data_IF_343302465760
#
_entry.id   IF_343302465760
#
_cell.length_a   1.000
_cell.length_b   1.000
_cell.length_c   1.000
_cell.angle_alpha   90.00
_cell.angle_beta   90.00
_cell.angle_gamma   90.00
#
_symmetry.space_group_name_H-M   'P 1'
#
loop_
_entity.id
_entity.type
_entity.pdbx_description
1 polymer ?
#
# COMPACT_ATOMS: atom_id res chain seq x y z
N UNK A 1 -29.96 -6.30 -3.42
CA UNK A 1 -28.66 -6.17 -3.53
C UNK A 1 -27.74 -7.51 -3.43
N UNK A 2 -26.52 -7.40 -3.93
CA UNK A 2 -25.86 -8.59 -3.82
C UNK A 2 -25.00 -8.33 -2.19
N UNK A 3 -24.84 -9.70 -2.00
CA UNK A 3 -24.21 -9.94 -0.40
C UNK A 3 -23.33 -9.38 -0.27
N UNK A 4 -22.71 -8.69 0.30
CA UNK A 4 -21.10 -8.36 0.51
C UNK A 4 -20.19 -9.64 1.01
N UNK A 5 -19.61 -10.68 0.35
CA UNK A 5 -18.45 -11.60 0.85
C UNK A 5 -17.80 -11.14 1.69
N UNK A 6 -18.25 -11.06 2.96
CA UNK A 6 -17.16 -10.73 4.55
C UNK A 6 -15.75 -11.76 4.25
N UNK A 7 -15.47 -12.03 2.88
CA UNK A 7 -14.41 -13.35 3.14
C UNK A 7 -13.57 -12.65 1.41
N UNK A 8 -12.26 -12.44 1.50
CA UNK A 8 -11.54 -12.11 0.70
C UNK A 8 -11.48 -12.91 -0.78
N UNK A 9 -10.97 -12.41 -1.68
CA UNK A 9 -10.16 -13.37 -2.56
C UNK A 9 -8.99 -14.14 -2.50
N UNK A 10 -9.12 -15.49 -2.93
CA UNK A 10 -8.09 -16.42 -2.93
C UNK A 10 -7.10 -16.01 -3.29
N UNK A 11 -6.97 -15.18 -4.57
CA UNK A 11 -6.09 -14.59 -5.18
C UNK A 11 -4.97 -14.01 -4.41
N UNK A 12 -6.16 -13.10 -3.41
CA UNK A 12 -4.92 -12.80 -2.22
C UNK A 12 -3.95 -13.13 -1.39
N UNK A 13 -4.41 -14.10 -1.12
CA UNK A 13 -3.53 -15.47 -0.01
C UNK A 13 -2.00 -15.43 -0.36
N UNK A 14 -1.18 -14.73 -0.94
CA UNK A 14 -0.05 -14.70 -1.02
C UNK A 14 0.55 -13.31 -0.49
N UNK A 15 -0.21 -12.48 -0.46
CA UNK A 15 0.26 -11.04 0.32
C UNK A 15 0.48 -11.74 2.08
N UNK A 16 -0.84 -12.74 1.77
CA UNK A 16 -0.87 -12.55 3.48
C UNK A 16 -0.08 -13.47 4.13
N UNK A 17 0.81 -14.70 3.62
CA UNK A 17 1.49 -16.02 4.29
C UNK A 17 1.44 -15.66 5.83
N UNK A 18 1.55 -14.42 5.97
CA UNK A 18 1.88 -14.47 8.28
C UNK A 18 1.11 -14.95 8.92
N UNK A 19 -0.52 -14.63 8.52
CA UNK A 19 -1.73 -15.01 9.14
C UNK A 19 -2.35 -16.22 8.77
N UNK A 20 -3.62 -16.17 9.63
CA UNK A 20 -4.67 -16.62 8.87
C UNK A 20 -5.55 -16.48 8.23
N UNK A 21 -5.70 -16.13 6.80
CA UNK A 21 -6.11 -15.50 6.12
C UNK A 21 -7.92 -15.43 5.77
N UNK A 22 -8.30 -17.06 6.31
CA UNK A 22 -9.89 -16.88 6.20
C UNK A 22 -10.28 -16.09 7.72
N UNK A 23 -9.58 -15.32 8.81
CA UNK A 23 -9.96 -14.37 9.70
C UNK A 23 -9.68 -12.94 9.06
N UNK A 24 -9.19 -12.85 8.24
CA UNK A 24 -9.24 -11.43 7.66
C UNK A 24 -10.67 -10.84 7.22
N UNK A 25 -10.80 -9.99 7.22
CA UNK A 25 -11.94 -9.21 6.99
C UNK A 25 -11.83 -7.59 6.14
N UNK A 26 -12.41 -7.03 5.07
CA UNK A 26 -12.45 -6.18 4.08
C UNK A 26 -12.54 -4.79 5.44
N UNK A 27 -13.43 -5.24 6.03
CA UNK A 27 -13.85 -4.31 7.31
C UNK A 27 -13.30 -3.98 8.12
N UNK A 28 -12.88 -4.84 9.20
CA UNK A 28 -12.15 -4.59 10.12
C UNK A 28 -10.68 -4.93 10.10
N UNK A 29 -9.86 -5.13 9.10
CA UNK A 29 -8.69 -5.22 9.07
C UNK A 29 -8.38 -4.15 7.54
N UNK A 30 -8.69 -3.43 7.32
CA UNK A 30 -8.66 -2.02 6.28
C UNK A 30 -6.97 -1.83 6.33
N UNK A 31 -6.91 -1.49 7.79
CA UNK A 31 -5.44 -0.63 7.54
C UNK A 31 -4.28 -1.69 7.27
N UNK A 32 -4.46 -2.83 8.01
CA UNK A 32 -3.41 -4.19 7.52
C UNK A 32 -3.39 -4.41 5.75
N UNK A 33 -4.25 -4.45 5.21
CA UNK A 33 -4.96 -4.96 3.62
C UNK A 33 -4.44 -3.32 2.70
N UNK A 34 -4.61 -2.70 3.43
CA UNK A 34 -4.50 -1.20 2.68
C UNK A 34 -2.70 -1.23 2.55
N UNK A 35 -2.00 -1.46 3.83
CA UNK A 35 -0.58 -1.04 3.86
C UNK A 35 0.10 -2.14 3.15
N UNK A 36 -0.59 -4.16 3.40
CA UNK A 36 0.05 -4.96 2.71
C UNK A 36 -0.05 -4.67 0.92
N UNK A 37 -1.19 -4.50 0.60
CA UNK A 37 -1.49 -4.24 -0.97
C UNK A 37 -0.84 -3.25 -1.75
N UNK A 38 -1.16 -2.11 -0.67
CA UNK A 38 -0.13 -0.99 -1.24
C UNK A 38 1.58 -1.08 -1.78
N UNK A 39 1.88 -2.00 -0.86
CA UNK A 39 3.83 -1.74 -0.51
C UNK A 39 3.90 -3.53 -1.76
N UNK A 40 2.77 -4.30 -1.82
CA UNK A 40 3.41 -5.53 -2.47
C UNK A 40 2.30 -6.23 -3.40
N UNK A 41 1.39 -5.56 -3.35
CA UNK A 41 -0.05 -6.07 -4.06
C UNK A 41 0.70 -5.86 -5.76
N UNK A 42 0.01 -6.88 -6.85
CA UNK A 42 0.10 -7.12 -8.11
C UNK A 42 -0.89 -6.32 -8.36
N UNK A 43 -1.36 -6.04 -9.90
CA UNK A 43 -2.21 -5.24 -10.50
C UNK A 43 -3.59 -5.81 -10.18
N UNK A 44 -3.83 -6.78 -10.03
CA UNK A 44 -5.32 -7.21 -9.34
C UNK A 44 -5.45 -7.42 -8.20
N UNK A 45 -4.77 -6.99 -7.69
CA UNK A 45 -4.78 -7.00 -6.02
C UNK A 45 -5.05 -5.41 -5.63
N UNK A 46 -4.29 -4.84 -6.75
CA UNK A 46 -4.68 -2.81 -6.88
C UNK A 46 -6.05 -2.98 -7.31
N UNK A 47 -6.64 -3.15 -8.12
CA UNK A 47 -7.65 -3.19 -8.81
C UNK A 47 -8.81 -3.40 -7.59
N UNK A 48 -8.41 -4.60 -6.87
CA UNK A 48 -9.72 -5.18 -6.28
C UNK A 48 -9.56 -4.04 -4.96
N UNK A 49 -8.44 -3.83 -4.03
CA UNK A 49 -8.69 -2.74 -3.32
C UNK A 49 -9.09 -1.18 -3.76
N UNK A 50 -8.85 -0.58 -4.80
CA UNK A 50 -9.76 0.17 -5.54
C UNK A 50 -11.14 -0.20 -5.56
N UNK A 51 -11.56 -1.41 -5.82
CA UNK A 51 -13.20 -1.52 -6.02
C UNK A 51 -13.75 -2.02 -4.54
N UNK A 52 -12.94 -1.92 -4.00
CA UNK A 52 -13.42 -2.45 -2.46
C UNK A 52 -13.52 -1.03 -1.81
N UNK A 53 -12.72 -0.27 -1.64
CA UNK A 53 -12.34 0.92 -0.85
C UNK A 53 -13.03 2.14 -1.54
N UNK A 54 -12.53 2.47 -2.86
CA UNK A 54 -12.65 3.51 -3.58
C UNK A 54 -11.10 3.87 -3.57
N UNK A 55 -11.36 5.52 -4.79
CA UNK A 55 -10.39 6.17 -4.37
C UNK A 55 -10.10 7.29 -3.41
N UNK A 56 -11.30 8.21 -3.32
CA UNK A 56 -11.35 8.91 -2.40
C UNK A 56 -11.10 8.44 -0.88
N UNK A 57 -11.50 7.07 -0.91
CA UNK A 57 -11.06 6.91 0.53
C UNK A 57 -9.68 6.13 0.84
N UNK A 58 -9.25 5.58 -0.32
CA UNK A 58 -7.70 5.23 0.04
C UNK A 58 -6.94 6.99 -0.07
N UNK A 59 -6.82 7.18 -0.99
CA UNK A 59 -6.42 8.79 -0.98
C UNK A 59 -6.74 9.40 0.62
N UNK A 60 -7.88 9.78 1.18
CA UNK A 60 -7.83 10.18 2.69
C UNK A 60 -7.18 9.46 3.66
N UNK A 61 -7.16 8.09 3.69
CA UNK A 61 -6.98 6.97 4.69
C UNK A 61 -5.44 7.30 4.66
N UNK A 62 -4.41 7.10 3.15
CA UNK A 62 -3.08 7.73 2.72
C UNK A 62 -2.33 8.94 3.27
N UNK A 63 -3.38 10.28 3.12
CA UNK A 63 -3.02 11.39 3.60
C UNK A 63 -2.52 11.16 5.17
N UNK A 64 -3.47 11.00 5.62
CA UNK A 64 -3.81 10.58 7.49
C UNK A 64 -2.83 9.93 8.09
N UNK A 65 -2.06 9.46 7.30
CA UNK A 65 -1.08 8.56 7.93
C UNK A 65 0.27 9.25 7.66
N UNK A 66 0.30 9.95 6.45
CA UNK A 66 1.27 11.15 5.79
C UNK A 66 2.19 9.73 5.46
N UNK A 67 1.96 8.98 4.71
CA UNK A 67 2.88 7.96 3.74
C UNK A 67 3.26 6.65 4.77
N UNK A 68 3.35 6.40 6.11
CA UNK A 68 3.75 5.83 6.82
C UNK A 68 3.53 4.60 6.49
N UNK A 69 4.48 3.78 6.48
CA UNK A 69 4.66 2.37 6.18
C UNK A 69 4.54 1.52 4.60
N UNK A 70 4.92 2.75 4.16
CA UNK A 70 4.99 2.69 2.85
C UNK A 70 6.43 2.96 1.79
N UNK A 71 6.90 2.20 1.46
CA UNK A 71 8.37 2.52 0.39
C UNK A 71 8.07 3.69 -0.19
N UNK A 72 9.31 4.83 -0.71
CA UNK A 72 9.05 6.10 -1.54
C UNK A 72 9.06 5.39 -2.62
N UNK A 73 8.96 4.37 -3.27
CA UNK A 73 8.47 3.98 -4.90
C UNK A 73 6.84 3.85 -4.48
N UNK A 74 6.50 3.09 -3.49
CA UNK A 74 4.64 2.46 -3.32
C UNK A 74 4.46 4.13 -3.38
N UNK A 75 4.89 5.14 -2.44
CA UNK A 75 4.51 6.70 -2.67
C UNK A 75 4.35 7.42 -3.85
N UNK A 76 5.12 7.09 -4.85
CA UNK A 76 5.44 7.75 -6.07
C UNK A 76 4.27 6.89 -6.77
N UNK A 77 4.07 5.28 -6.94
CA UNK A 77 2.89 4.93 -7.21
C UNK A 77 1.46 5.47 -7.18
N UNK A 78 1.02 5.48 -5.62
CA UNK A 78 -0.10 5.82 -5.43
C UNK A 78 -0.26 7.55 -5.29
N UNK A 79 0.66 7.71 -5.59
CA UNK A 79 0.80 9.58 -6.11
C UNK A 79 0.00 10.09 -7.34
N UNK A 80 0.51 8.92 -8.13
CA UNK A 80 0.16 9.38 -9.48
C UNK A 80 -1.13 8.68 -9.60
N UNK A 81 -1.77 7.30 -9.02
CA UNK A 81 -3.25 6.48 -9.02
C UNK A 81 -4.20 7.34 -8.27
N UNK A 82 -3.96 8.27 -7.41
CA UNK A 82 -4.75 8.81 -6.54
C UNK A 82 -4.57 9.84 -6.60
N UNK A 83 -3.83 10.27 -6.98
CA UNK A 83 -3.78 12.42 -7.74
C UNK A 83 -3.56 13.04 -6.42
N UNK A 84 -2.65 12.90 -5.84
CA UNK A 84 -1.89 12.93 -4.55
C UNK A 84 -1.35 14.29 -4.84
N UNK A 85 -1.26 15.13 -4.15
CA UNK A 85 -0.32 16.48 -3.80
C UNK A 85 1.53 16.14 -4.22
N UNK A 86 1.77 16.42 -5.34
CA UNK A 86 3.43 15.89 -5.30
C UNK A 86 4.21 16.64 -4.49
N UNK A 87 3.89 18.06 -3.65
CA UNK A 87 4.65 18.27 -2.40
C UNK A 87 4.43 17.80 -1.66
N UNK A 88 3.43 17.23 -1.20
CA UNK A 88 2.51 16.48 -0.20
C UNK A 88 3.57 14.93 0.28
N UNK A 89 3.30 14.47 -1.02
CA UNK A 89 3.94 13.05 -0.97
C UNK A 89 5.93 13.38 -0.89
N UNK A 90 6.57 14.31 -1.65
CA UNK A 90 7.51 14.62 -1.35
C UNK A 90 8.13 15.36 0.13
N UNK A 91 7.67 15.69 0.96
CA UNK A 91 7.26 15.89 2.12
C UNK A 91 7.25 14.78 3.15
N UNK A 92 6.39 13.70 3.27
CA UNK A 92 6.60 12.44 3.48
C UNK A 92 7.49 11.75 2.93
N UNK A 93 8.21 11.31 2.25
CA UNK A 93 9.55 10.83 1.55
C UNK A 93 10.16 11.63 2.14
N UNK A 94 11.28 12.86 2.30
CA UNK A 94 11.99 12.86 3.08
C UNK A 94 12.24 13.25 4.89
N UNK A 95 10.67 13.20 5.14
CA UNK A 95 10.57 13.11 6.57
C UNK A 95 10.63 12.01 7.43
N UNK A 96 10.63 10.96 6.50
CA UNK A 96 11.09 9.55 6.85
C UNK A 96 12.41 9.27 7.80
N UNK A 97 12.39 9.10 8.80
CA UNK A 97 13.86 8.73 9.45
C UNK A 97 14.36 7.90 8.48
N UNK A 98 15.92 8.06 8.23
CA UNK A 98 16.41 7.34 7.22
C UNK A 98 16.99 5.97 7.21
N UNK A 99 16.18 5.20 7.20
CA UNK A 99 15.88 3.67 7.36
C UNK A 99 17.41 3.23 6.82
N UNK A 100 18.29 2.79 7.84
CA UNK A 100 20.31 2.44 7.31
C UNK A 100 19.52 0.88 6.71
N UNK A 101 18.24 0.09 6.27
CA UNK A 101 18.51 -0.52 5.72
C UNK A 101 17.96 -0.05 4.18
N UNK A 102 17.31 0.80 4.17
CA UNK A 102 16.82 1.07 2.25
C UNK A 102 17.96 1.43 2.13
N UNK A 103 18.96 2.41 2.75
CA UNK A 103 20.68 2.84 2.09
C UNK A 103 21.67 1.67 1.33
N UNK A 104 21.35 0.12 1.81
CA UNK A 104 21.80 -0.82 1.43
C UNK A 104 21.69 -0.91 0.09
N UNK A 105 20.50 -0.96 -0.13
CA UNK A 105 19.67 -1.69 -1.24
C UNK A 105 19.88 -0.04 -2.48
N UNK A 106 19.71 1.00 -2.33
CA UNK A 106 20.60 2.19 -2.72
C UNK A 106 21.83 2.01 -3.54
N UNK A 107 22.76 1.88 -2.29
CA UNK A 107 24.59 1.85 -3.09
C UNK A 107 24.15 0.55 -4.00
N UNK A 108 23.44 -0.78 -4.45
CA UNK A 108 23.99 -1.76 -5.38
C UNK A 108 23.91 -1.41 -6.39
N UNK A 109 22.78 -0.32 -6.91
CA UNK A 109 22.39 0.28 -8.37
C UNK A 109 23.73 1.22 -8.54
N UNK A 110 23.83 1.81 -7.69
CA UNK A 110 24.31 2.79 -8.59
C UNK A 110 26.32 2.48 -8.73
N UNK A 111 26.78 1.14 -8.30
CA UNK A 111 28.07 0.98 -8.55
C UNK A 111 28.00 -0.08 -10.23
N UNK A 112 27.11 -0.14 -11.07
CA UNK A 112 27.12 -0.55 -12.03
C UNK A 112 27.16 0.51 -13.30
N UNK A 113 28.10 1.52 -13.16
CA UNK A 113 27.89 1.77 -14.70
C UNK A 113 29.52 2.36 -14.45
#
# INVERSE_FOLDING_TARGET
MPKKTNRLPDFLRPLFWEVEFERLSPEKDKDYLCLRIMEHGNLDAIRWLIATYGKPDLRAWLTQREGRGLSARALRFWEVLLDLPHRKVTRWIRSRPTDLWEQRTHRASTKMR
#
